data_IF_198805361547
#
_entry.id   IF_198805361547
#
_cell.length_a   1.000
_cell.length_b   1.000
_cell.length_c   1.000
_cell.angle_alpha   90.00
_cell.angle_beta   90.00
_cell.angle_gamma   90.00
#
_symmetry.space_group_name_H-M   'P 1'
#
loop_
_entity.id
_entity.type
_entity.pdbx_description
1 polymer ?
#
# COMPACT_ATOMS: atom_id res chain seq x y z
N UNK A 1 14.07 2.01 -23.31
CA UNK A 1 13.35 1.00 -24.04
C UNK A 1 13.80 -0.23 -23.95
N UNK A 2 14.87 -0.65 -24.06
CA UNK A 2 15.50 -1.90 -24.23
C UNK A 2 15.56 -2.67 -22.90
N UNK A 3 16.16 -2.05 -21.87
CA UNK A 3 16.58 -2.60 -20.77
C UNK A 3 15.14 -2.85 -19.49
N UNK A 4 14.68 -2.75 -19.74
CA UNK A 4 12.89 -3.07 -18.80
C UNK A 4 12.53 -4.64 -19.31
N UNK A 5 12.66 -4.37 -21.01
CA UNK A 5 11.90 -5.80 -21.43
C UNK A 5 13.48 -6.92 -21.24
N UNK A 6 14.85 -6.42 -21.28
CA UNK A 6 15.41 -7.24 -21.53
C UNK A 6 15.90 -7.67 -20.07
N UNK A 7 15.30 -7.34 -19.11
CA UNK A 7 15.23 -7.60 -17.65
C UNK A 7 14.26 -8.74 -17.69
N UNK A 8 12.95 -8.66 -18.16
CA UNK A 8 11.68 -9.47 -17.89
C UNK A 8 12.27 -10.97 -18.90
N UNK A 9 13.45 -10.84 -19.84
CA UNK A 9 13.67 -12.16 -20.53
C UNK A 9 14.53 -12.60 -19.84
N UNK A 10 15.84 -12.13 -19.00
CA UNK A 10 16.91 -12.91 -19.49
C UNK A 10 17.31 -13.24 -17.67
N UNK A 11 16.04 -13.46 -16.90
CA UNK A 11 16.23 -14.26 -15.79
C UNK A 11 15.94 -15.58 -15.21
N UNK A 12 16.37 -16.97 -16.75
CA UNK A 12 16.20 -17.91 -16.34
C UNK A 12 17.86 -18.86 -16.00
N UNK A 13 19.06 -17.72 -16.10
CA UNK A 13 20.38 -18.56 -15.57
C UNK A 13 21.02 -17.58 -14.75
N UNK A 14 21.38 -17.77 -13.64
CA UNK A 14 22.41 -17.63 -13.12
C UNK A 14 23.86 -16.42 -13.55
N UNK A 15 23.99 -14.98 -12.70
CA UNK A 15 24.87 -15.09 -11.71
C UNK A 15 25.08 -13.52 -11.53
N UNK A 16 25.73 -12.99 -10.23
CA UNK A 16 25.91 -11.54 -9.35
C UNK A 16 26.65 -11.00 -10.36
N UNK A 17 26.17 -9.42 -10.57
CA UNK A 17 27.20 -8.65 -10.62
C UNK A 17 26.50 -7.14 -10.20
N UNK A 18 27.25 -6.52 -9.23
CA UNK A 18 26.50 -5.59 -8.96
C UNK A 18 26.53 -4.13 -9.56
N UNK A 19 25.19 -3.76 -9.73
CA UNK A 19 24.88 -2.58 -10.28
C UNK A 19 25.21 -1.40 -9.69
N UNK A 20 26.23 -0.62 -9.78
CA UNK A 20 26.41 0.54 -8.89
C UNK A 20 25.27 1.27 -8.89
N UNK A 21 24.78 2.00 -8.10
CA UNK A 21 23.52 2.81 -7.81
C UNK A 21 23.74 3.92 -7.91
N UNK A 22 23.70 4.51 -9.71
CA UNK A 22 23.75 6.35 -9.99
C UNK A 22 23.10 7.15 -8.79
N UNK A 23 24.10 7.93 -8.02
CA UNK A 23 22.99 8.89 -7.20
C UNK A 23 21.87 9.91 -7.97
N UNK A 24 21.46 10.36 -7.26
CA UNK A 24 20.13 10.78 -7.81
C UNK A 24 20.71 12.38 -8.47
N UNK A 25 19.89 12.73 -9.75
CA UNK A 25 20.70 13.96 -10.27
C UNK A 25 19.60 15.46 -9.31
N UNK A 26 21.14 15.87 -8.88
CA UNK A 26 21.19 16.88 -7.39
C UNK A 26 20.69 18.05 -8.32
N UNK A 27 19.93 18.38 -9.39
CA UNK A 27 19.75 19.84 -10.17
C UNK A 27 18.31 19.55 -9.84
N UNK A 28 17.56 19.73 -8.41
CA UNK A 28 16.08 20.23 -7.65
C UNK A 28 16.55 21.56 -7.69
N UNK A 29 15.82 22.44 -8.04
CA UNK A 29 15.91 24.07 -7.84
C UNK A 29 15.46 23.78 -6.03
N UNK A 30 16.22 24.78 -5.28
CA UNK A 30 15.75 24.83 -3.87
C UNK A 30 14.38 25.54 -3.75
N UNK A 31 13.48 24.58 -3.42
CA UNK A 31 12.22 24.82 -2.67
C UNK A 31 13.03 25.74 -1.71
N UNK A 32 12.20 27.02 -0.97
CA UNK A 32 12.25 27.26 0.15
C UNK A 32 12.25 26.57 1.85
N UNK A 33 13.61 26.80 1.72
CA UNK A 33 13.70 25.74 3.16
C UNK A 33 12.52 26.15 4.44
N UNK A 34 11.61 25.76 4.66
CA UNK A 34 10.44 25.47 5.36
C UNK A 34 10.95 24.92 6.12
N UNK A 35 11.54 24.23 7.02
CA UNK A 35 11.70 23.57 8.19
C UNK A 35 10.82 22.48 8.23
N UNK A 36 11.47 21.87 7.24
CA UNK A 36 10.85 20.22 6.78
C UNK A 36 11.20 19.07 8.24
N UNK A 37 9.97 19.57 9.00
CA UNK A 37 10.37 18.18 9.81
C UNK A 37 9.80 16.45 9.49
N UNK A 38 11.16 15.74 9.98
CA UNK A 38 11.11 14.53 9.07
C UNK A 38 9.32 13.90 9.23
N UNK A 39 8.91 13.33 8.27
CA UNK A 39 7.83 12.71 8.33
C UNK A 39 7.55 12.08 9.21
N UNK A 40 6.94 11.97 10.39
CA UNK A 40 6.30 10.67 11.26
C UNK A 40 5.07 9.97 10.74
N UNK A 41 5.49 8.69 9.82
CA UNK A 41 4.56 8.13 10.05
C UNK A 41 3.93 7.32 11.24
N UNK A 42 2.92 7.82 11.80
CA UNK A 42 1.94 7.69 12.57
C UNK A 42 2.16 7.09 13.93
N UNK A 43 3.50 6.71 14.51
CA UNK A 43 3.52 6.54 15.57
C UNK A 43 4.89 7.48 16.26
N UNK A 44 4.85 8.91 16.33
CA UNK A 44 5.28 9.92 17.09
C UNK A 44 5.85 8.85 18.65
N UNK A 45 5.76 7.80 19.26
CA UNK A 45 6.07 6.75 20.28
C UNK A 45 7.76 7.64 20.44
N UNK A 46 7.49 8.70 21.67
CA UNK A 46 9.53 8.80 21.79
C UNK A 46 9.87 7.67 22.67
N UNK A 47 10.98 7.17 22.81
CA UNK A 47 11.80 6.68 23.17
C UNK A 47 11.64 6.52 24.43
N UNK A 48 10.73 7.34 25.29
CA UNK A 48 10.58 7.46 27.18
C UNK A 48 8.90 6.88 26.88
N UNK A 49 8.36 6.80 25.84
CA UNK A 49 7.00 5.82 26.30
C UNK A 49 6.46 4.60 25.72
N UNK A 50 7.72 3.82 25.40
CA UNK A 50 7.70 2.57 25.50
C UNK A 50 8.92 1.86 26.59
N UNK A 51 8.56 0.00 26.81
CA UNK A 51 10.12 -0.44 27.30
C UNK A 51 11.16 -0.71 26.39
N UNK A 52 12.12 -0.08 26.40
CA UNK A 52 13.09 -0.31 25.57
C UNK A 52 13.68 -1.61 25.09
N UNK A 53 13.65 -2.83 26.00
CA UNK A 53 13.77 -3.60 25.89
C UNK A 53 12.68 -4.37 24.97
N UNK A 54 11.20 -4.00 25.03
CA UNK A 54 10.17 -4.76 24.02
C UNK A 54 10.76 -4.08 22.53
N UNK A 55 10.76 -3.28 22.11
CA UNK A 55 11.26 -2.49 21.56
C UNK A 55 12.98 -3.39 20.97
N UNK A 56 13.72 -3.45 21.34
CA UNK A 56 14.41 -4.22 20.91
C UNK A 56 14.23 -5.71 19.99
N UNK A 57 13.02 -6.85 21.14
CA UNK A 57 12.85 -8.08 20.51
C UNK A 57 11.96 -7.56 19.65
N UNK A 58 11.22 -6.69 19.07
CA UNK A 58 9.86 -6.68 18.25
C UNK A 58 11.18 -6.32 16.91
N UNK A 59 12.00 -4.97 17.02
CA UNK A 59 13.01 -4.99 16.00
C UNK A 59 13.50 -6.43 15.10
N UNK A 60 13.81 -7.44 16.39
CA UNK A 60 14.62 -8.55 15.85
C UNK A 60 13.63 -9.18 15.36
N UNK A 61 12.37 -9.37 15.47
CA UNK A 61 11.50 -10.60 15.13
C UNK A 61 11.30 -9.93 13.61
N UNK A 62 10.87 -8.48 13.86
CA UNK A 62 10.44 -8.16 12.21
C UNK A 62 12.01 -8.25 11.40
N UNK A 63 12.90 -7.98 11.32
CA UNK A 63 14.13 -8.00 10.89
C UNK A 63 14.59 -9.18 10.59
N UNK A 64 14.67 -10.05 10.83
CA UNK A 64 14.78 -11.87 10.89
C UNK A 64 13.72 -11.98 10.02
N UNK A 65 13.03 -11.91 10.23
CA UNK A 65 11.50 -12.52 9.40
C UNK A 65 12.12 -11.91 7.83
N UNK A 66 11.92 -10.79 7.95
CA UNK A 66 12.06 -9.63 6.35
C UNK A 66 13.29 -10.34 5.91
N UNK A 67 14.61 -10.22 6.48
CA UNK A 67 15.60 -10.64 6.26
C UNK A 67 15.91 -12.03 5.24
N UNK A 68 15.11 -13.19 6.00
CA UNK A 68 15.43 -14.82 5.85
C UNK A 68 14.04 -14.84 4.49
N UNK A 69 12.49 -14.45 4.89
CA UNK A 69 11.83 -14.92 4.59
C UNK A 69 11.64 -16.42 4.58
N UNK A 70 11.83 -17.35 5.34
CA UNK A 70 12.15 -18.52 5.31
C UNK A 70 10.61 -18.59 6.73
N UNK A 71 10.50 -20.04 6.33
CA UNK A 71 9.20 -20.69 7.40
C UNK A 71 10.19 -20.90 8.68
N UNK A 72 11.06 -20.94 9.19
CA UNK A 72 12.15 -20.46 10.47
C UNK A 72 11.94 -19.53 10.88
N UNK A 73 12.51 -18.34 9.97
CA UNK A 73 12.34 -16.90 10.61
C UNK A 73 11.12 -16.68 11.17
N UNK A 74 10.00 -16.90 10.07
CA UNK A 74 8.77 -17.09 10.52
C UNK A 74 8.29 -17.01 11.56
N UNK A 75 8.49 -18.60 12.63
CA UNK A 75 8.49 -18.60 13.48
C UNK A 75 9.22 -18.59 15.21
N UNK A 76 10.30 -18.30 14.45
CA UNK A 76 11.24 -17.52 15.34
C UNK A 76 10.27 -16.40 15.33
N UNK A 77 9.96 -15.25 14.92
CA UNK A 77 9.52 -14.25 14.44
C UNK A 77 8.49 -13.95 15.63
N UNK A 78 7.69 -14.89 15.25
CA UNK A 78 6.24 -15.13 16.18
C UNK A 78 6.70 -15.37 17.71
N UNK A 79 7.94 -16.46 17.76
CA UNK A 79 8.02 -17.00 19.41
C UNK A 79 8.39 -15.28 19.77
N UNK A 80 9.95 -15.07 19.47
CA UNK A 80 10.34 -13.87 20.33
C UNK A 80 8.83 -12.70 20.20
N UNK A 81 8.11 -12.20 19.80
CA UNK A 81 6.71 -11.67 19.77
C UNK A 81 6.12 -11.86 20.76
N UNK A 82 5.29 -13.70 20.71
CA UNK A 82 5.14 -14.06 21.89
C UNK A 82 5.53 -13.98 23.25
N UNK A 83 7.08 -14.19 23.42
CA UNK A 83 7.59 -13.96 24.31
C UNK A 83 8.08 -12.41 24.98
N UNK A 84 7.96 -11.71 24.35
CA UNK A 84 7.78 -10.21 24.03
C UNK A 84 6.36 -10.20 25.39
N UNK A 85 5.22 -10.45 24.63
CA UNK A 85 4.01 -10.23 25.32
C UNK A 85 3.47 -10.85 26.45
N UNK A 86 4.62 -12.26 27.15
CA UNK A 86 4.12 -13.18 28.08
C UNK A 86 5.16 -12.52 29.32
N UNK A 87 5.87 -11.75 29.45
CA UNK A 87 7.06 -11.60 29.66
C UNK A 87 6.73 -9.61 31.03
N UNK A 88 7.35 -9.32 32.04
CA UNK A 88 6.90 -8.51 32.32
C UNK A 88 7.64 -7.02 32.04
N UNK A 89 8.02 -6.90 30.68
CA UNK A 89 8.04 -6.28 29.66
C UNK A 89 6.67 -5.33 29.31
N UNK A 90 5.61 -6.34 29.08
CA UNK A 90 4.16 -5.74 28.65
C UNK A 90 3.47 -6.07 30.12
N UNK A 91 3.43 -6.23 31.35
CA UNK A 91 2.60 -7.14 32.34
C UNK A 91 1.52 -5.74 32.83
N UNK A 92 2.54 -4.76 32.88
CA UNK A 92 2.09 -3.38 33.44
C UNK A 92 0.50 -2.86 32.49
N UNK A 93 -0.44 -2.17 33.52
CA UNK A 93 -1.55 -1.54 33.28
C UNK A 93 -1.44 0.15 32.97
N UNK A 94 0.41 0.58 33.15
CA UNK A 94 0.40 2.15 32.86
C UNK A 94 0.55 2.23 31.17
N UNK A 95 0.95 3.69 30.58
CA UNK A 95 0.26 3.75 29.67
C UNK A 95 1.76 3.40 28.28
N UNK A 96 3.08 3.65 29.33
CA UNK A 96 4.39 2.99 28.92
C UNK A 96 4.37 1.43 28.35
N UNK A 97 3.76 0.55 29.26
CA UNK A 97 3.68 -1.27 29.09
C UNK A 97 2.50 -1.34 28.24
N UNK A 98 1.13 -0.72 27.95
CA UNK A 98 0.07 -1.02 26.94
C UNK A 98 0.82 -0.52 25.63
N UNK A 99 1.19 1.03 25.43
CA UNK A 99 2.07 1.01 24.29
C UNK A 99 3.25 0.22 23.76
N UNK A 100 3.80 -0.89 24.86
CA UNK A 100 4.55 -1.69 24.15
C UNK A 100 4.12 -3.08 24.19
N UNK A 101 3.03 -3.26 24.79
CA UNK A 101 2.23 -4.27 24.15
C UNK A 101 1.22 -4.08 22.73
N UNK A 102 1.17 -3.24 22.40
CA UNK A 102 0.42 -2.85 21.17
C UNK A 102 0.89 -2.53 20.39
N UNK A 103 2.38 -2.47 20.69
CA UNK A 103 3.62 -2.66 19.66
C UNK A 103 3.81 -3.88 19.34
N UNK A 104 3.85 -4.58 19.95
CA UNK A 104 4.46 -6.21 20.06
C UNK A 104 3.39 -6.76 19.39
N UNK A 105 1.83 -6.45 19.47
CA UNK A 105 0.81 -7.10 18.65
C UNK A 105 0.98 -6.73 17.15
N UNK A 106 1.15 -5.37 17.05
CA UNK A 106 1.20 -4.45 15.82
C UNK A 106 2.34 -5.63 14.83
N UNK A 107 3.51 -5.53 15.52
CA UNK A 107 4.22 -6.34 14.82
C UNK A 107 4.07 -7.82 14.68
N UNK A 108 3.56 -8.28 15.25
CA UNK A 108 3.02 -9.74 15.26
C UNK A 108 1.85 -9.75 13.98
N UNK A 109 0.71 -8.64 14.11
CA UNK A 109 -0.20 -8.57 13.06
C UNK A 109 0.96 -8.37 11.20
N UNK A 110 1.98 -7.73 11.63
CA UNK A 110 2.87 -7.15 10.60
C UNK A 110 3.47 -8.94 9.93
N UNK A 111 3.94 -9.13 10.79
CA UNK A 111 4.38 -10.35 10.46
C UNK A 111 3.42 -11.51 9.51
N UNK A 112 2.57 -11.37 10.60
CA UNK A 112 1.28 -12.48 9.96
C UNK A 112 0.81 -12.43 8.37
N UNK A 113 0.60 -10.64 8.51
CA UNK A 113 0.08 -10.50 7.17
C UNK A 113 0.70 -10.07 6.15
N UNK A 114 2.21 -10.01 5.97
CA UNK A 114 3.52 -10.34 4.98
C UNK A 114 3.24 -12.13 4.55
N UNK A 115 2.63 -12.48 5.58
CA UNK A 115 2.82 -14.32 5.44
C UNK A 115 1.15 -14.74 5.00
N UNK A 116 0.56 -13.64 4.79
CA UNK A 116 -1.11 -13.59 3.91
C UNK A 116 -1.95 -14.30 5.05
N UNK A 117 -1.70 -14.93 6.30
CA UNK A 117 -2.38 -15.23 7.66
C UNK A 117 -3.45 -13.96 8.17
N UNK A 118 -4.37 -13.72 7.14
CA UNK A 118 -5.02 -12.39 7.53
C UNK A 118 -6.07 -12.44 8.65
N UNK A 119 -6.59 -13.16 8.81
CA UNK A 119 -7.53 -13.72 9.96
C UNK A 119 -6.74 -13.71 11.35
N UNK A 120 -5.40 -14.18 11.33
CA UNK A 120 -5.26 -14.35 12.61
C UNK A 120 -4.65 -12.74 12.82
N UNK A 121 -3.98 -12.08 12.02
CA UNK A 121 -3.70 -10.54 11.68
C UNK A 121 -4.59 -9.27 12.61
N UNK A 122 -6.04 -9.83 11.99
CA UNK A 122 -7.46 -8.93 11.98
C UNK A 122 -7.07 -9.52 14.00
N UNK A 123 -7.36 -10.36 14.21
CA UNK A 123 -7.61 -10.73 15.88
C UNK A 123 -6.59 -10.17 16.28
N UNK A 124 -5.25 -9.82 15.97
CA UNK A 124 -4.28 -8.95 17.03
C UNK A 124 -4.26 -7.72 16.76
N UNK A 125 -5.18 -7.10 15.52
CA UNK A 125 -5.26 -5.52 15.70
C UNK A 125 -6.48 -5.77 16.40
N UNK A 126 -7.36 -6.54 16.87
CA UNK A 126 -8.48 -6.12 17.55
C UNK A 126 -8.43 -5.89 19.28
N UNK A 127 -7.31 -7.07 19.35
CA UNK A 127 -6.32 -7.74 20.85
C UNK A 127 -6.09 -5.90 21.15
N UNK A 128 -5.39 -4.94 20.26
CA UNK A 128 -5.12 -3.45 20.42
C UNK A 128 -5.96 -2.94 21.23
N UNK A 129 -7.29 -2.67 20.93
CA UNK A 129 -8.26 -1.46 20.99
C UNK A 129 -8.56 -1.94 22.61
N UNK A 130 -8.34 -3.21 23.45
CA UNK A 130 -8.48 -3.32 24.57
C UNK A 130 -7.71 -2.32 25.25
N UNK A 131 -6.80 -1.99 24.68
CA UNK A 131 -4.87 -1.27 25.26
C UNK A 131 -5.48 0.28 25.85
N UNK A 132 -6.41 0.44 26.16
CA UNK A 132 -7.58 1.57 26.68
C UNK A 132 -6.34 2.61 27.03
N UNK A 133 -5.07 2.55 28.11
CA UNK A 133 -4.30 3.66 29.00
C UNK A 133 -2.89 3.66 27.40
N UNK A 134 -3.17 2.96 26.02
CA UNK A 134 -2.63 3.42 25.42
C UNK A 134 -2.51 4.63 24.16
N UNK A 135 -0.88 4.86 23.92
CA UNK A 135 -1.07 5.85 23.15
C UNK A 135 -1.98 5.93 22.06
N UNK A 136 -2.82 7.02 22.05
CA UNK A 136 -3.69 7.03 20.72
C UNK A 136 -3.49 6.37 19.06
N UNK A 137 -1.85 7.33 18.94
CA UNK A 137 -1.35 6.47 17.67
C UNK A 137 -1.10 5.06 17.37
N UNK A 138 -1.04 4.20 18.81
CA UNK A 138 -1.15 2.72 18.34
C UNK A 138 -2.65 2.18 18.36
N UNK A 139 -3.55 2.79 18.76
CA UNK A 139 -5.00 2.69 18.43
C UNK A 139 -5.55 2.56 17.03
N UNK A 140 -4.90 4.05 16.83
CA UNK A 140 -5.30 4.32 15.40
C UNK A 140 -4.59 3.84 14.25
N UNK A 141 -3.54 3.45 14.36
CA UNK A 141 -2.45 2.29 13.62
C UNK A 141 -3.01 1.21 13.43
N UNK A 142 -3.56 0.38 14.56
CA UNK A 142 -4.11 -0.90 14.72
C UNK A 142 -5.68 -0.71 13.54
N UNK A 143 -6.58 0.52 13.97
CA UNK A 143 -7.77 0.73 12.82
C UNK A 143 -7.17 0.51 11.53
N UNK A 144 -6.37 1.81 11.35
CA UNK A 144 -5.93 1.98 10.27
C UNK A 144 -5.54 0.51 9.57
N UNK A 145 -4.81 -0.32 10.08
CA UNK A 145 -4.24 -1.72 9.76
C UNK A 145 -5.32 -2.68 9.77
N UNK A 146 -6.20 -2.78 10.41
CA UNK A 146 -7.42 -3.76 10.32
C UNK A 146 -8.82 -3.36 9.05
N UNK A 147 -8.47 -1.79 8.82
CA UNK A 147 -9.60 -1.44 7.61
C UNK A 147 -8.52 -2.00 5.97
N UNK A 148 -7.75 -1.63 6.28
CA UNK A 148 -6.79 -1.89 5.24
C UNK A 148 -6.84 -3.43 4.49
N UNK A 149 -6.54 -4.63 5.78
CA UNK A 149 -6.89 -5.96 5.63
C UNK A 149 -7.97 -6.27 5.16
N UNK A 150 -9.56 -5.68 5.62
CA UNK A 150 -10.61 -5.75 4.82
C UNK A 150 -11.23 -5.54 3.61
N UNK A 151 -10.22 -4.04 3.65
CA UNK A 151 -10.06 -3.96 2.34
C UNK A 151 -9.06 -4.61 1.24
N UNK A 152 -8.55 -5.00 1.44
CA UNK A 152 -7.71 -5.89 0.78
C UNK A 152 -8.35 -6.88 0.41
N UNK A 153 -9.23 -8.35 1.51
CA UNK A 153 -10.04 -8.90 1.57
C UNK A 153 -11.30 -8.86 0.85
N UNK A 154 -11.92 -7.17 0.33
CA UNK A 154 -12.91 -7.10 -0.35
C UNK A 154 -14.27 -6.72 0.63
N UNK A 155 -13.87 -6.90 2.18
CA UNK A 155 -14.92 -6.48 2.49
C UNK A 155 -14.79 -5.27 2.85
N UNK A 156 -15.79 -4.56 2.61
CA UNK A 156 -15.70 -2.82 2.38
C UNK A 156 -16.66 -2.61 3.48
N UNK A 157 -17.69 -3.76 3.99
CA UNK A 157 -18.78 -3.21 5.31
C UNK A 157 -17.93 -2.97 6.16
N UNK A 158 -17.03 -4.06 6.53
CA UNK A 158 -16.18 -4.47 7.53
C UNK A 158 -14.63 -3.52 7.56
N UNK A 159 -14.59 -2.80 6.72
CA UNK A 159 -13.39 -1.93 6.65
C UNK A 159 -14.30 -0.34 6.96
N UNK A 160 -15.46 -0.09 6.22
CA UNK A 160 -16.35 1.04 6.82
C UNK A 160 -16.32 1.14 8.23
N UNK A 161 -17.14 -0.04 9.02
CA UNK A 161 -17.33 -0.22 10.44
C UNK A 161 -16.36 0.47 11.12
N UNK A 162 -14.67 -0.22 10.61
CA UNK A 162 -13.78 -0.42 11.42
C UNK A 162 -13.26 1.35 11.19
N UNK A 163 -13.71 1.68 10.10
CA UNK A 163 -13.26 3.28 9.92
C UNK A 163 -14.27 4.18 10.64
N UNK A 164 -15.06 4.13 11.07
CA UNK A 164 -16.43 4.22 11.61
C UNK A 164 -15.54 4.58 13.29
N UNK A 165 -15.19 3.15 13.53
CA UNK A 165 -14.60 3.20 15.10
C UNK A 165 -13.17 3.82 15.45
N UNK A 166 -12.56 4.10 14.29
CA UNK A 166 -11.38 4.85 14.26
C UNK A 166 -11.85 6.08 14.40
N UNK A 167 -12.65 6.86 14.12
CA UNK A 167 -13.55 8.33 13.76
C UNK A 167 -13.84 8.15 15.31
N UNK A 168 -14.36 7.59 15.92
CA UNK A 168 -15.18 7.37 17.52
C UNK A 168 -14.27 7.19 18.31
N UNK A 169 -12.88 6.69 18.27
CA UNK A 169 -11.67 6.34 18.96
C UNK A 169 -10.82 7.71 18.97
N UNK A 170 -10.84 8.67 18.42
CA UNK A 170 -10.20 9.71 18.50
C UNK A 170 -11.00 11.25 18.81
N UNK A 171 -12.29 10.90 18.44
CA UNK A 171 -13.33 11.67 18.87
C UNK A 171 -13.65 12.14 20.28
N UNK A 172 -13.84 10.46 21.03
CA UNK A 172 -13.50 10.54 22.52
C UNK A 172 -12.40 10.85 22.80
N UNK A 173 -10.98 10.94 22.48
CA UNK A 173 -9.86 11.31 23.12
C UNK A 173 -10.10 12.99 22.86
N UNK A 174 -10.76 14.00 22.11
CA UNK A 174 -10.94 15.09 22.26
C UNK A 174 -11.90 15.67 23.58
N UNK A 175 -12.52 14.84 23.99
CA UNK A 175 -13.07 14.70 25.75
C UNK A 175 -12.53 14.73 26.43
N UNK A 176 -11.17 14.22 26.70
CA UNK A 176 -10.32 13.98 27.49
C UNK A 176 -9.94 15.30 28.29
N UNK A 177 -9.54 15.21 29.33
CA UNK A 177 -9.36 16.52 30.07
C UNK A 177 -7.70 17.18 29.72
N UNK A 178 -6.69 16.12 29.47
CA UNK A 178 -5.60 16.51 29.00
C UNK A 178 -5.24 16.90 27.35
N UNK A 179 -6.02 17.44 27.05
CA UNK A 179 -6.35 17.50 25.42
C UNK A 179 -5.77 18.89 25.08
N UNK A 180 -5.22 19.56 26.11
CA UNK A 180 -4.43 20.56 25.26
C UNK A 180 -2.95 20.60 25.79
N UNK A 181 -2.61 20.01 26.01
CA UNK A 181 -1.02 19.30 26.11
C UNK A 181 -1.06 18.50 25.20
N UNK A 182 -1.33 17.20 24.64
CA UNK A 182 -1.50 16.29 23.14
C UNK A 182 -2.24 17.07 22.05
N UNK A 183 -2.40 18.46 21.70
CA UNK A 183 -3.14 18.71 20.75
C UNK A 183 -2.84 18.52 19.27
N UNK A 184 -1.50 18.75 19.39
CA UNK A 184 -0.20 18.35 18.06
C UNK A 184 -0.73 16.76 17.70
N UNK A 185 -0.30 15.92 18.11
CA UNK A 185 -0.40 14.80 18.11
C UNK A 185 -1.96 13.99 17.97
N UNK A 186 -3.26 14.73 18.62
CA UNK A 186 -4.82 14.74 18.29
C UNK A 186 -4.81 15.26 16.68
N UNK A 187 -4.07 16.04 16.20
CA UNK A 187 -4.57 16.36 14.96
C UNK A 187 -4.08 15.61 14.06
N UNK A 188 -3.03 15.20 14.19
CA UNK A 188 -2.27 13.92 13.43
C UNK A 188 -3.64 12.70 13.50
N UNK A 189 -3.51 12.15 14.54
CA UNK A 189 -4.61 10.85 14.34
C UNK A 189 -5.48 11.51 13.87
N UNK A 190 -6.39 12.76 14.16
CA UNK A 190 -7.64 12.76 13.60
C UNK A 190 -7.76 13.08 11.96
N UNK A 191 -6.78 13.53 11.41
CA UNK A 191 -6.43 13.12 9.76
C UNK A 191 -6.12 12.10 9.09
N UNK A 192 -5.41 11.13 9.98
CA UNK A 192 -5.78 9.89 9.54
C UNK A 192 -6.94 9.47 9.72
N UNK A 193 -7.33 9.45 10.54
CA UNK A 193 -8.93 9.00 10.65
C UNK A 193 -10.06 9.30 9.58
N UNK A 194 -9.88 10.42 9.27
CA UNK A 194 -10.57 11.08 8.44
C UNK A 194 -9.81 10.40 6.89
N UNK A 195 -8.87 10.49 6.86
CA UNK A 195 -8.36 9.90 5.47
C UNK A 195 -8.76 8.61 5.06
N UNK A 196 -8.91 8.07 6.78
CA UNK A 196 -9.17 6.49 6.23
C UNK A 196 -10.79 6.51 5.75
N UNK A 197 -11.33 7.08 6.19
CA UNK A 197 -12.81 7.48 5.95
C UNK A 197 -13.24 8.07 4.25
N UNK A 198 -12.20 8.61 3.88
CA UNK A 198 -12.20 9.35 2.78
C UNK A 198 -11.90 8.33 1.88
N UNK A 199 -11.05 7.05 2.46
CA UNK A 199 -10.24 6.15 1.14
C UNK A 199 -11.56 5.17 1.53
N UNK A 200 -12.15 4.92 2.59
CA UNK A 200 -13.29 4.00 2.14
C UNK A 200 -14.56 4.62 1.39
N UNK A 201 -14.83 5.47 1.31
CA UNK A 201 -15.63 6.13 0.27
C UNK A 201 -14.97 6.43 -1.13
N UNK A 202 -14.05 6.43 -1.38
CA UNK A 202 -13.15 6.51 -3.06
C UNK A 202 -13.66 5.06 -3.31
N UNK A 203 -13.17 3.69 -2.23
CA UNK A 203 -12.88 2.41 -3.03
C UNK A 203 -14.29 2.29 -3.15
N UNK A 204 -15.61 2.88 -2.45
CA UNK A 204 -16.90 2.53 -2.71
C UNK A 204 -17.07 3.42 -4.25
N UNK A 205 -16.13 4.34 -4.58
CA UNK A 205 -17.06 5.34 -5.75
C UNK A 205 -17.44 6.51 -5.57
N UNK A 206 -18.13 6.83 -4.27
CA UNK A 206 -18.41 7.71 -3.47
C UNK A 206 -17.57 8.87 -3.21
N UNK A 207 -16.85 9.80 -4.68
CA UNK A 207 -16.24 10.73 -4.93
C UNK A 207 -16.62 11.95 -3.57
N UNK A 208 -17.98 12.33 -3.74
CA UNK A 208 -18.42 13.68 -3.35
C UNK A 208 -18.38 13.28 -1.70
N UNK A 209 -18.81 11.93 -1.07
CA UNK A 209 -19.06 11.89 -0.39
C UNK A 209 -17.51 11.73 0.66
N UNK A 210 -16.46 11.26 -0.16
CA UNK A 210 -15.47 11.54 0.31
C UNK A 210 -14.22 12.99 0.39
N UNK A 211 -15.26 13.55 -0.89
CA UNK A 211 -14.53 15.29 -0.34
C UNK A 211 -15.13 16.24 1.23
N UNK A 212 -15.63 15.71 1.74
CA UNK A 212 -16.13 16.13 3.33
C UNK A 212 -15.19 15.94 4.56
N UNK A 213 -14.14 15.02 3.94
CA UNK A 213 -13.51 14.28 4.76
C UNK A 213 -11.75 15.19 4.67
N UNK A 214 -11.78 15.85 3.09
CA UNK A 214 -10.96 16.69 2.91
C UNK A 214 -10.78 18.22 2.30
N UNK A 215 -12.12 18.69 2.59
CA UNK A 215 -12.47 19.75 2.32
C UNK A 215 -12.27 21.18 3.59
N UNK A 216 -11.48 20.56 4.87
CA UNK A 216 -11.22 20.89 5.49
C UNK A 216 -10.06 21.93 5.65
N UNK A 217 -10.14 23.38 6.20
CA UNK A 217 -8.57 24.32 5.36
C UNK A 217 -7.19 23.66 6.68
N UNK A 218 -7.13 22.35 6.45
CA UNK A 218 -6.05 21.39 7.30
C UNK A 218 -4.93 22.12 6.53
N UNK A 219 -3.66 22.57 7.05
CA UNK A 219 -2.18 22.74 6.75
C UNK A 219 -1.77 21.71 6.03
N UNK A 220 -1.24 21.76 4.98
CA UNK A 220 -0.53 20.75 3.88
C UNK A 220 0.56 19.81 4.77
N UNK A 221 0.79 20.62 5.61
CA UNK A 221 1.98 19.58 6.83
C UNK A 221 1.46 18.43 7.45
N UNK A 222 -0.01 18.20 7.42
CA UNK A 222 -0.46 16.80 7.65
C UNK A 222 -0.77 16.45 6.85
N UNK A 223 -0.89 16.08 5.64
CA UNK A 223 -1.09 15.41 4.72
C UNK A 223 -0.15 14.75 4.20
N UNK A 224 0.53 13.65 5.21
CA UNK A 224 1.77 12.80 5.20
C UNK A 224 1.34 11.68 5.29
N UNK A 225 2.81 10.70 4.84
CA UNK A 225 1.86 8.95 5.05
C UNK A 225 1.16 8.53 4.37
N UNK A 226 0.31 7.75 5.05
CA UNK A 226 -0.59 6.97 4.57
C UNK A 226 -2.00 8.39 4.13
N UNK A 227 -2.33 9.12 5.25
CA UNK A 227 -3.33 10.54 4.83
C UNK A 227 -2.67 10.79 3.41
N UNK A 228 -1.59 11.60 3.13
CA UNK A 228 -1.17 12.49 1.85
C UNK A 228 -1.28 11.61 0.78
N UNK A 229 -1.16 10.42 0.98
CA UNK A 229 -1.47 9.02 -0.36
C UNK A 229 -3.04 9.10 0.02
N UNK A 230 -3.60 8.96 0.31
CA UNK A 230 -5.20 9.20 0.18
C UNK A 230 -5.25 10.44 -0.16
N UNK A 231 -5.24 11.54 0.05
CA UNK A 231 -5.87 13.08 -0.38
C UNK A 231 -4.86 13.09 -1.46
N UNK A 232 -4.02 12.57 -2.25
CA UNK A 232 -3.67 12.59 -3.16
C UNK A 232 -3.91 11.83 -4.49
N UNK A 233 -4.61 10.68 -4.03
CA UNK A 233 -5.87 9.81 -4.58
C UNK A 233 -7.23 10.42 -4.97
N UNK A 234 -7.92 11.08 -4.09
CA UNK A 234 -8.92 11.94 -3.99
C UNK A 234 -8.75 12.89 -5.24
N UNK A 235 -7.47 14.04 -4.80
CA UNK A 235 -7.16 15.08 -5.75
C UNK A 235 -7.14 14.25 -7.15
N UNK A 236 -6.21 12.84 -7.84
CA UNK A 236 -6.61 12.16 -8.48
C UNK A 236 -7.53 12.12 -9.00
N UNK A 237 -8.71 11.85 -8.75
CA UNK A 237 -9.59 10.87 -8.69
C UNK A 237 -11.00 12.36 -9.69
N UNK A 238 -10.56 13.85 -8.48
CA UNK A 238 -11.27 15.12 -8.94
C UNK A 238 -10.17 15.35 -10.08
N UNK A 239 -9.40 15.15 -10.48
CA UNK A 239 -8.67 15.42 -11.83
C UNK A 239 -7.59 16.48 -11.86
N UNK A 240 -7.52 16.92 -10.42
CA UNK A 240 -6.71 17.48 -9.97
C UNK A 240 -5.12 17.37 -9.78
N UNK A 241 -4.85 17.08 -11.44
CA UNK A 241 -3.66 16.16 -11.36
C UNK A 241 -2.19 17.08 -11.22
N UNK A 242 -1.98 18.43 -11.33
CA UNK A 242 -1.22 19.37 -10.54
C UNK A 242 -0.73 18.99 -9.58
N UNK A 243 -1.89 19.28 -8.24
CA UNK A 243 -1.60 19.37 -7.05
C UNK A 243 -1.35 17.77 -6.54
N UNK A 244 -2.44 17.00 -7.16
CA UNK A 244 -2.26 15.58 -6.80
C UNK A 244 -0.50 15.05 -6.95
N UNK A 245 -0.06 15.74 -7.72
CA UNK A 245 1.48 15.11 -8.30
C UNK A 245 2.14 15.85 -7.50
N UNK A 246 1.65 16.81 -6.97
CA UNK A 246 2.73 17.79 -6.03
C UNK A 246 2.46 16.96 -4.51
N UNK A 247 1.48 16.10 -3.71
CA UNK A 247 1.37 15.36 -2.94
C UNK A 247 1.61 13.92 -2.86
N UNK A 248 1.87 13.51 -4.42
CA UNK A 248 2.53 12.93 -4.13
C UNK A 248 4.29 12.38 -4.10
N UNK A 249 4.65 13.57 -4.58
CA UNK A 249 6.21 13.78 -4.34
C UNK A 249 6.48 13.79 -2.91
N UNK A 250 5.72 14.83 -2.63
CA UNK A 250 5.80 14.69 -1.11
C UNK A 250 5.88 13.62 -0.55
N UNK A 251 4.98 12.36 -0.65
CA UNK A 251 4.71 11.10 -0.02
C UNK A 251 6.17 10.46 0.24
N UNK A 252 6.85 10.18 -1.70
CA UNK A 252 7.91 9.57 -1.81
C UNK A 252 8.89 10.31 -1.03
N UNK A 253 8.66 11.39 -0.89
CA UNK A 253 10.18 11.40 -0.30
C UNK A 253 10.18 11.50 1.29
N UNK A 254 8.83 11.52 2.03
CA UNK A 254 8.57 11.46 2.94
C UNK A 254 8.88 9.93 3.60
N UNK A 255 8.50 9.17 2.67
CA UNK A 255 8.81 7.55 2.62
C UNK A 255 10.07 6.99 2.86
N UNK A 256 11.08 7.76 1.92
CA UNK A 256 12.44 7.42 1.44
C UNK A 256 13.18 8.39 2.64
N UNK A 257 13.06 9.04 3.57
CA UNK A 257 13.50 9.52 4.50
C UNK A 257 13.18 8.81 5.51
N UNK A 258 11.96 8.19 6.38
CA UNK A 258 12.04 7.45 7.13
C UNK A 258 12.44 5.96 7.25
N UNK A 259 12.61 5.33 5.81
CA UNK A 259 13.58 4.24 5.29
C UNK A 259 14.94 4.88 5.75
N UNK A 260 15.43 5.93 5.20
CA UNK A 260 17.08 5.98 5.76
C UNK A 260 17.30 6.50 7.27
N UNK A 261 15.83 7.11 7.71
CA UNK A 261 16.39 7.15 9.31
C UNK A 261 16.54 5.93 10.01
N UNK A 262 16.16 4.79 9.34
CA UNK A 262 16.50 3.12 10.20
C UNK A 262 14.93 3.71 11.25
N UNK A 263 14.28 4.39 11.30
CA UNK A 263 13.01 4.19 12.49
C UNK A 263 12.71 3.50 13.20
N UNK A 264 12.55 2.76 14.34
CA UNK A 264 12.63 1.28 14.91
C UNK A 264 11.15 1.23 15.01
N UNK A 265 10.42 1.87 14.91
CA UNK A 265 8.88 2.22 15.30
C UNK A 265 8.14 1.69 13.74
N UNK A 266 7.36 0.15 13.93
CA UNK A 266 6.87 -0.19 13.31
C UNK A 266 5.71 1.20 12.94
N UNK A 267 5.93 1.56 11.08
CA UNK A 267 4.37 1.97 10.89
C UNK A 267 2.86 1.15 11.06
N UNK A 268 1.86 1.51 10.75
CA UNK A 268 0.67 1.27 10.79
C UNK A 268 0.62 -0.33 10.38
N UNK A 269 -0.12 -1.54 10.97
CA UNK A 269 0.14 -2.94 10.45
C UNK A 269 0.14 -3.17 8.51
N UNK A 270 -0.52 -3.18 7.99
CA UNK A 270 -0.11 -3.07 6.96
C UNK A 270 0.33 -2.04 5.60
N UNK A 271 0.97 -0.85 6.70
CA UNK A 271 1.24 0.13 5.83
C UNK A 271 3.10 0.34 6.46
N UNK A 272 3.96 -0.49 5.80
CA UNK A 272 5.31 0.14 6.60
C UNK A 272 5.67 0.99 5.12
N UNK A 273 7.45 1.79 5.23
CA UNK A 273 7.46 2.76 4.93
C UNK A 273 7.81 2.20 3.33
N UNK A 274 8.39 0.65 3.13
CA UNK A 274 8.26 0.42 2.20
C UNK A 274 7.08 0.18 1.33
N UNK A 275 5.77 -0.49 1.41
CA UNK A 275 4.43 0.05 1.09
C UNK A 275 4.35 1.23 0.69
N UNK A 276 4.28 2.00 1.84
CA UNK A 276 3.79 3.15 1.24
C UNK A 276 4.93 3.91 0.23
N UNK A 277 5.86 3.53 -0.02
CA UNK A 277 7.03 4.12 -1.16
C UNK A 277 6.31 3.72 -2.42
N UNK A 278 6.01 1.99 -2.20
CA UNK A 278 5.27 1.58 -3.50
C UNK A 278 4.37 1.72 -4.02
N UNK A 279 3.18 2.56 -2.96
CA UNK A 279 2.15 2.73 -3.56
C UNK A 279 2.07 4.31 -3.87
N UNK A 280 3.08 4.92 -3.54
CA UNK A 280 2.58 6.81 -4.27
C UNK A 280 3.99 6.71 -4.96
N UNK A 281 4.55 5.89 -5.35
CA UNK A 281 5.66 5.96 -6.81
C UNK A 281 4.63 5.32 -7.94
N UNK A 282 3.76 4.49 -7.57
CA UNK A 282 3.12 3.64 -8.80
C UNK A 282 1.88 4.71 -8.62
N UNK A 283 1.26 5.39 -7.84
CA UNK A 283 0.11 6.55 -8.25
C UNK A 283 1.44 7.51 -8.60
N UNK A 284 2.38 7.75 -8.44
CA UNK A 284 2.94 8.92 -8.94
C UNK A 284 3.49 8.61 -10.56
N UNK A 285 4.03 7.54 -10.91
CA UNK A 285 3.98 7.42 -12.01
C UNK A 285 3.06 7.09 -13.13
N UNK A 286 1.33 6.71 -12.52
CA UNK A 286 0.21 6.91 -13.34
C UNK A 286 -0.15 8.15 -13.87
N UNK A 287 -0.30 8.77 -12.49
CA UNK A 287 -0.55 10.20 -13.14
C UNK A 287 0.88 10.72 -13.73
N UNK A 288 1.86 11.00 -14.06
CA UNK A 288 2.77 11.18 -15.37
C UNK A 288 2.42 10.28 -16.13
N UNK A 289 1.94 9.70 -16.48
CA UNK A 289 1.40 8.79 -17.80
C UNK A 289 0.05 9.64 -18.05
N UNK A 290 -0.80 10.41 -17.53
CA UNK A 290 -2.20 10.83 -17.43
C UNK A 290 -1.72 12.07 -18.42
N UNK A 291 -0.29 12.45 -17.56
CA UNK A 291 0.09 14.02 -18.04
C UNK A 291 0.55 13.86 -19.43
N UNK A 292 1.13 12.66 -20.14
CA UNK A 292 1.87 12.30 -21.34
C UNK A 292 3.32 12.03 -20.72
N UNK A 293 4.05 12.52 -19.67
CA UNK A 293 4.75 12.47 -19.48
C UNK A 293 5.59 10.70 -19.48
N UNK A 294 5.49 10.10 -20.58
CA UNK A 294 5.56 8.53 -20.46
C UNK A 294 7.34 7.89 -20.10
N UNK A 295 8.13 9.00 -19.83
CA UNK A 295 9.58 9.02 -19.56
C UNK A 295 9.52 8.95 -18.36
N UNK A 296 9.17 9.37 -17.43
CA UNK A 296 8.92 9.97 -16.08
C UNK A 296 7.92 8.47 -15.07
N UNK A 297 6.87 8.63 -16.44
CA UNK A 297 6.09 7.47 -15.66
C UNK A 297 6.28 5.76 -15.81
N UNK A 298 7.55 5.48 -16.81
CA UNK A 298 7.94 4.23 -16.90
C UNK A 298 9.26 4.31 -16.01
N UNK A 299 9.79 5.13 -15.66
CA UNK A 299 10.95 5.49 -14.37
C UNK A 299 10.55 5.17 -12.97
N UNK A 300 9.44 6.30 -12.75
CA UNK A 300 9.05 5.76 -11.30
C UNK A 300 8.01 4.42 -11.42
N UNK A 301 7.17 4.28 -12.60
CA UNK A 301 6.59 2.66 -12.16
C UNK A 301 7.66 1.21 -11.91
N UNK A 302 8.71 2.21 -12.83
CA UNK A 302 10.24 0.58 -13.02
C UNK A 302 10.68 1.05 -11.27
N UNK A 303 11.02 1.33 -10.98
CA UNK A 303 11.14 1.93 -9.59
C UNK A 303 10.29 1.35 -8.49
N UNK A 304 8.90 1.32 -8.70
CA UNK A 304 7.72 0.87 -8.08
C UNK A 304 7.71 -0.49 -7.70
N UNK A 305 8.52 -1.35 -9.01
CA UNK A 305 8.08 -2.66 -9.39
C UNK A 305 9.19 -3.11 -8.79
N UNK A 306 11.19 -2.71 -8.61
CA UNK A 306 11.88 -3.07 -8.44
C UNK A 306 11.45 -2.98 -6.45
N UNK A 307 11.18 -2.55 -6.13
CA UNK A 307 10.48 -1.87 -4.41
C UNK A 307 9.36 -2.74 -3.86
N UNK A 308 8.54 -3.41 -4.78
CA UNK A 308 7.53 -4.37 -4.73
C UNK A 308 7.94 -5.87 -4.78
N UNK A 309 8.93 -6.21 -6.02
CA UNK A 309 9.62 -7.36 -5.84
C UNK A 309 10.04 -7.01 -4.08
N UNK A 310 11.52 -6.27 -3.76
CA UNK A 310 12.32 -5.83 -2.73
C UNK A 310 11.63 -6.36 -1.54
N UNK A 311 10.59 -5.45 -1.50
CA UNK A 311 9.70 -5.47 0.22
C UNK A 311 8.79 -7.12 0.34
N UNK A 312 8.29 -7.74 -0.52
CA UNK A 312 8.09 -8.80 -0.70
C UNK A 312 8.77 -10.36 -0.94
N UNK A 313 9.79 -9.97 -1.70
CA UNK A 313 10.80 -11.39 -1.96
C UNK A 313 10.18 -12.15 -2.67
N UNK A 314 9.00 -12.36 -3.20
CA UNK A 314 8.44 -12.93 -3.85
C UNK A 314 8.02 -12.10 -5.27
N UNK A 315 8.32 -12.50 -6.80
CA UNK A 315 7.78 -11.92 -7.72
C UNK A 315 6.32 -11.94 -8.29
N UNK A 316 5.76 -13.14 -7.50
CA UNK A 316 4.34 -13.43 -8.03
C UNK A 316 3.24 -12.83 -6.32
N UNK A 317 3.82 -11.92 -5.67
CA UNK A 317 3.05 -11.29 -5.46
C UNK A 317 1.94 -10.38 -5.70
N UNK A 318 0.64 -10.53 -5.30
CA UNK A 318 -0.61 -9.61 -5.79
C UNK A 318 -0.17 -8.14 -5.97
N UNK A 319 1.04 -7.77 -5.34
CA UNK A 319 1.51 -5.80 -5.05
C UNK A 319 2.26 -5.81 -6.26
N UNK A 320 3.15 -6.83 -6.78
CA UNK A 320 4.18 -7.16 -7.66
C UNK A 320 3.21 -7.22 -9.14
N UNK A 321 1.97 -7.80 -9.13
CA UNK A 321 0.77 -7.61 -9.96
C UNK A 321 0.10 -6.31 -10.25
N UNK A 322 0.06 -5.54 -9.18
CA UNK A 322 -0.61 -4.34 -9.29
C UNK A 322 -0.23 -3.39 -9.78
N UNK A 323 1.53 -3.16 -9.68
CA UNK A 323 2.68 -2.35 -10.03
C UNK A 323 2.65 -2.81 -11.48
N UNK A 324 3.21 -4.28 -12.53
CA UNK A 324 2.72 -4.64 -13.77
C UNK A 324 1.78 -3.98 -14.54
N UNK A 325 0.21 -4.55 -13.90
CA UNK A 325 -0.79 -3.65 -14.49
C UNK A 325 -0.69 -1.87 -14.87
N UNK A 326 -0.36 -1.03 -13.85
CA UNK A 326 -0.28 0.01 -14.20
C UNK A 326 0.83 0.17 -14.76
N UNK A 327 2.07 -0.27 -15.48
CA UNK A 327 2.68 -0.49 -16.20
C UNK A 327 2.50 -0.72 -17.50
N UNK A 328 1.15 -2.00 -17.78
CA UNK A 328 0.96 -2.29 -19.03
C UNK A 328 -0.14 -1.14 -19.37
N UNK A 329 -0.82 -0.70 -18.62
CA UNK A 329 -2.20 0.50 -18.64
C UNK A 329 -1.30 2.07 -19.49
N UNK A 330 0.06 2.12 -19.14
CA UNK A 330 0.52 3.13 -18.88
C UNK A 330 1.20 2.83 -20.46
N UNK A 331 1.87 1.51 -21.30
CA UNK A 331 2.11 1.47 -22.24
C UNK A 331 1.39 1.26 -23.32
N UNK A 332 -0.05 1.01 -22.74
CA UNK A 332 -1.73 1.32 -23.60
C UNK A 332 -1.92 2.51 -23.89
N UNK A 333 -1.80 3.48 -22.37
CA UNK A 333 -1.54 4.69 -22.59
C UNK A 333 -0.85 5.59 -24.22
N UNK A 334 0.25 5.55 -23.86
CA UNK A 334 1.75 5.20 -25.08
C UNK A 334 1.47 5.16 -25.62
N UNK A 335 0.79 3.87 -26.52
CA UNK A 335 0.95 3.48 -28.03
C UNK A 335 -0.47 3.72 -28.45
N UNK A 336 -1.91 3.93 -27.46
CA UNK A 336 -2.55 5.40 -27.98
C UNK A 336 -2.21 6.65 -28.63
N UNK A 337 -0.95 7.67 -27.68
CA UNK A 337 -0.96 8.68 -28.05
C UNK A 337 -0.18 8.64 -28.51
N UNK A 338 0.93 8.20 -28.49
CA UNK A 338 2.32 8.09 -29.89
C UNK A 338 2.32 7.35 -31.16
N UNK A 339 0.68 6.86 -31.26
CA UNK A 339 0.62 5.26 -32.90
C UNK A 339 1.54 4.89 -32.49
N UNK A 340 2.16 4.27 -31.77
CA UNK A 340 3.34 3.16 -31.49
C UNK A 340 3.05 1.74 -31.44
N UNK A 341 3.93 0.86 -31.64
CA UNK A 341 3.94 -0.27 -31.87
C UNK A 341 4.10 -1.50 -30.34
N UNK A 342 4.27 -0.89 -29.27
CA UNK A 342 4.65 -1.03 -27.92
C UNK A 342 3.27 -2.33 -27.54
N UNK A 343 2.69 -3.19 -28.89
CA UNK A 343 2.06 -4.13 -28.67
C UNK A 343 2.62 -5.05 -27.84
N UNK A 344 3.15 -5.67 -28.23
CA UNK A 344 4.13 -6.50 -27.56
C UNK A 344 4.45 -6.87 -25.74
N UNK A 345 4.88 -5.27 -25.71
CA UNK A 345 5.54 -5.41 -24.45
C UNK A 345 4.40 -4.86 -22.94
N UNK A 346 3.12 -5.05 -23.77
CA UNK A 346 1.74 -4.79 -22.95
C UNK A 346 1.67 -6.24 -22.98
N UNK A 347 1.52 -7.06 -24.13
CA UNK A 347 0.90 -8.34 -24.22
C UNK A 347 1.82 -9.38 -22.94
N UNK A 348 3.25 -9.21 -22.85
CA UNK A 348 4.20 -9.38 -21.88
C UNK A 348 3.90 -9.47 -20.38
N UNK A 349 3.48 -8.06 -20.54
CA UNK A 349 2.97 -7.28 -18.71
C UNK A 349 1.72 -8.34 -18.35
N UNK A 350 0.46 -8.23 -19.24
CA UNK A 350 -0.43 -8.66 -18.75
C UNK A 350 -0.79 -10.40 -18.50
N UNK A 351 -0.14 -10.72 -19.54
CA UNK A 351 0.09 -12.41 -19.32
C UNK A 351 0.58 -12.12 -18.00
N UNK A 352 1.72 -11.48 -17.60
CA UNK A 352 2.46 -12.04 -16.87
C UNK A 352 1.60 -10.89 -15.20
N UNK A 353 0.84 -10.39 -15.25
CA UNK A 353 -0.11 -10.47 -14.64
C UNK A 353 -1.27 -11.12 -13.95
N UNK A 354 -1.85 -11.93 -15.41
CA UNK A 354 -2.70 -12.78 -15.48
C UNK A 354 -1.65 -14.03 -14.58
N UNK A 355 -0.65 -14.49 -15.01
CA UNK A 355 -0.11 -15.63 -14.58
C UNK A 355 -0.72 -15.32 -12.86
N UNK A 356 0.43 -14.31 -12.52
CA UNK A 356 0.28 -13.74 -10.55
C UNK A 356 -0.76 -14.32 -10.04
N UNK A 357 -2.30 -13.67 -10.55
CA UNK A 357 -3.11 -13.69 -10.12
C UNK A 357 -4.01 -14.75 -10.42
N UNK A 358 -2.97 -15.97 -11.45
CA UNK A 358 -4.16 -17.42 -11.32
C UNK A 358 -4.76 -17.49 -10.36
N UNK A 359 -6.05 -18.18 -9.79
CA UNK A 359 -6.22 -18.80 -8.72
C UNK A 359 -5.78 -20.26 -8.59
N UNK A 360 -4.97 -20.69 -7.29
CA UNK A 360 -4.48 -21.78 -7.37
C UNK A 360 -5.56 -23.20 -7.62
N UNK A 361 -5.04 -23.58 -8.76
CA UNK A 361 -6.47 -25.08 -8.40
C UNK A 361 -6.36 -25.56 -7.20
N UNK A 362 -7.61 -26.59 -7.33
CA UNK A 362 -7.19 -27.26 -5.39
C UNK A 362 -6.69 -28.31 -5.35
N UNK A 363 -5.71 -28.65 -6.57
CA UNK A 363 -5.22 -29.75 -6.59
C UNK A 363 -3.51 -28.75 -6.14
N UNK A 364 -3.27 -27.59 -6.43
CA UNK A 364 -1.97 -27.10 -5.51
C UNK A 364 -2.22 -26.12 -3.75
N UNK A 365 -3.33 -26.71 -3.83
CA UNK A 365 -3.57 -26.11 -2.24
C UNK A 365 -2.43 -27.13 -1.25
N UNK A 366 -1.43 -27.09 -0.98
CA UNK A 366 -0.73 -27.91 -0.33
C UNK A 366 -1.09 -27.39 1.08
N UNK A 367 -1.07 -27.81 1.83
CA UNK A 367 -1.00 -27.77 3.24
C UNK A 367 0.14 -26.75 4.04
N UNK A 368 -0.33 -25.09 4.26
CA UNK A 368 0.33 -24.46 4.79
C UNK A 368 0.67 -23.14 3.18
N UNK A 369 0.46 -23.10 2.00
CA UNK A 369 0.25 -22.40 1.45
C UNK A 369 -0.53 -21.13 1.70
N UNK A 370 -0.01 -20.03 1.92
CA UNK A 370 -0.56 -18.34 1.81
C UNK A 370 -1.85 -18.41 1.22
N UNK A 371 -2.95 -17.60 2.18
CA UNK A 371 -4.13 -17.65 1.90
C UNK A 371 -4.37 -16.87 0.74
N UNK A 372 -5.04 -16.72 -1.05
CA UNK A 372 -5.06 -16.65 -1.89
C UNK A 372 -5.73 -15.56 -1.82
N UNK A 373 -5.46 -14.09 -1.91
CA UNK A 373 -6.11 -12.74 -1.96
C UNK A 373 -6.71 -12.66 -3.85
N UNK A 374 -7.76 -12.52 -3.27
CA UNK A 374 -8.46 -12.38 -4.63
C UNK A 374 -8.62 -10.73 -5.18
N UNK A 375 -7.87 -10.84 -6.22
CA UNK A 375 -7.36 -9.60 -7.05
C UNK A 375 -8.08 -9.67 -8.19
N UNK A 376 -9.22 -10.08 -8.26
CA UNK A 376 -10.43 -10.33 -8.92
C UNK A 376 -10.21 -9.20 -10.27
N UNK A 377 -10.46 -7.82 -9.44
CA UNK A 377 -10.47 -6.20 -10.23
C UNK A 377 -8.97 -6.22 -10.65
N UNK A 378 -7.98 -6.37 -10.37
CA UNK A 378 -6.49 -6.44 -11.22
C UNK A 378 -6.72 -7.59 -12.38
N UNK A 379 -6.36 -8.47 -12.09
CA UNK A 379 -7.12 -9.77 -12.94
C UNK A 379 -7.53 -9.45 -14.15
N UNK A 380 -9.35 -9.06 -13.62
CA UNK A 380 -10.51 -8.26 -14.84
C UNK A 380 -9.69 -7.35 -15.72
N UNK A 381 -9.26 -6.42 -15.40
CA UNK A 381 -8.39 -4.96 -15.82
C UNK A 381 -7.25 -5.69 -16.80
N UNK A 382 -6.64 -6.67 -16.17
CA UNK A 382 -5.70 -7.10 -16.90
C UNK A 382 -6.01 -7.80 -18.14
N UNK A 383 -7.14 -9.03 -18.24
CA UNK A 383 -7.85 -8.97 -18.84
C UNK A 383 -8.26 -8.35 -20.12
N UNK A 384 -9.66 -7.81 -19.56
CA UNK A 384 -10.03 -6.56 -20.19
C UNK A 384 -9.21 -5.73 -21.56
N UNK A 385 -8.46 -5.22 -21.08
CA UNK A 385 -7.32 -4.86 -21.39
C UNK A 385 -6.20 -5.69 -22.55
N UNK A 386 -5.84 -6.72 -22.06
CA UNK A 386 -5.59 -7.84 -23.25
C UNK A 386 -6.20 -7.87 -24.31
N UNK A 387 -7.31 -8.45 -24.08
CA UNK A 387 -8.54 -8.29 -24.90
C UNK A 387 -8.42 -7.83 -26.10
N UNK A 388 -8.52 -6.34 -25.62
CA UNK A 388 -7.87 -5.34 -26.74
C UNK A 388 -6.71 -6.12 -28.11
N UNK A 389 -6.21 -6.08 -26.75
CA UNK A 389 -4.71 -6.24 -28.08
C UNK A 389 -4.46 -7.72 -28.79
N UNK A 390 -5.66 -8.32 -28.29
CA UNK A 390 -5.66 -9.83 -28.95
C UNK A 390 -6.74 -9.56 -30.07
N UNK A 391 -7.71 -8.88 -30.10
CA UNK A 391 -8.80 -7.88 -30.69
C UNK A 391 -8.27 -7.44 -31.95
N UNK A 392 -7.42 -6.94 -32.15
CA UNK A 392 -6.76 -6.36 -33.29
C UNK A 392 -5.64 -7.28 -34.37
N UNK A 393 -5.71 -8.68 -33.73
CA UNK A 393 -4.81 -9.47 -34.09
C UNK A 393 -5.74 -10.51 -34.63
N UNK A 394 -5.99 -10.74 -36.20
CA UNK A 394 -6.83 -11.50 -36.86
C UNK A 394 -6.99 -13.00 -36.74
N UNK A 395 -6.33 -13.55 -36.41
CA UNK A 395 -6.02 -15.00 -35.84
C UNK A 395 -6.26 -15.19 -34.52
N UNK A 396 -6.41 -14.36 -33.31
CA UNK A 396 -6.76 -14.42 -32.15
C UNK A 396 -7.61 -13.53 -31.44
N UNK A 397 -8.66 -13.05 -32.54
CA UNK A 397 -9.97 -12.58 -32.10
C UNK A 397 -11.04 -13.23 -31.34
N UNK A 398 -11.37 -14.64 -31.76
CA UNK A 398 -12.24 -15.17 -30.95
C UNK A 398 -11.11 -15.89 -29.21
N UNK A 399 -9.85 -15.96 -28.92
CA UNK A 399 -9.11 -15.77 -27.56
C UNK A 399 -9.44 -14.23 -27.24
N UNK A 400 -9.20 -13.56 -27.68
CA UNK A 400 -9.81 -11.53 -27.22
C UNK A 400 -11.27 -11.87 -26.80
N UNK A 401 -12.41 -12.18 -27.43
CA UNK A 401 -14.13 -12.53 -27.16
C UNK A 401 -13.81 -13.69 -25.68
N UNK A 402 -13.36 -14.26 -25.55
CA UNK A 402 -12.83 -15.34 -24.60
C UNK A 402 -12.36 -14.53 -23.69
N UNK A 403 -11.56 -13.76 -23.63
CA UNK A 403 -11.00 -13.30 -22.60
C UNK A 403 -11.65 -11.73 -21.85
N UNK A 404 -12.18 -11.28 -23.25
CA UNK A 404 -13.30 -10.34 -22.45
C UNK A 404 -14.46 -10.75 -21.78
N UNK A 405 -15.39 -11.64 -21.95
CA UNK A 405 -16.19 -12.66 -21.43
C UNK A 405 -15.73 -12.74 -19.81
N UNK A 406 -14.38 -13.13 -19.58
CA UNK A 406 -14.10 -13.68 -18.25
C UNK A 406 -14.22 -12.39 -17.55
N UNK A 407 -13.69 -11.43 -18.32
CA UNK A 407 -13.00 -10.36 -17.91
C UNK A 407 -13.95 -9.56 -16.98
N UNK A 408 -15.29 -9.53 -17.64
CA UNK A 408 -16.53 -9.04 -17.60
C UNK A 408 -17.20 -9.63 -16.36
N UNK A 409 -16.80 -10.92 -16.06
CA UNK A 409 -17.55 -12.00 -15.27
C UNK A 409 -16.94 -11.89 -13.75
N UNK A 410 -15.89 -11.08 -13.85
CA UNK A 410 -14.99 -11.19 -12.81
C UNK A 410 -15.19 -9.30 -12.34
N UNK A 411 -15.32 -8.86 -12.97
CA UNK A 411 -14.99 -7.48 -12.20
C UNK A 411 -16.98 -6.98 -11.42
N UNK A 412 -16.44 -6.46 -10.62
CA UNK A 412 -17.29 -6.26 -9.56
C UNK A 412 -17.26 -4.57 -8.96
N UNK A 413 -16.53 -4.24 -9.73
CA UNK A 413 -16.72 -2.63 -9.31
C UNK A 413 -18.28 -1.75 -9.45
N UNK A 414 -18.50 -1.67 -7.91
CA UNK A 414 -20.18 -0.68 -8.01
C UNK A 414 -20.91 -0.04 -8.56
N UNK A 415 -19.59 0.98 -8.87
CA UNK A 415 -20.26 2.12 -10.34
C UNK A 415 -19.37 2.50 -11.49
N UNK A 416 -18.19 1.38 -11.47
CA UNK A 416 -17.71 1.34 -12.49
C UNK A 416 -17.88 0.24 -13.74
N UNK A 417 -18.16 0.15 -14.27
CA UNK A 417 -17.93 -0.81 -15.74
C UNK A 417 -16.27 -1.12 -16.14
N UNK A 418 -15.87 -2.53 -16.72
CA UNK A 418 -14.87 -2.56 -16.85
C UNK A 418 -14.22 -1.61 -17.87
N UNK A 419 -15.48 -1.25 -18.69
CA UNK A 419 -14.77 -0.34 -20.57
C UNK A 419 -14.78 1.00 -19.80
N UNK A 420 -15.58 1.62 -18.66
CA UNK A 420 -15.20 2.83 -18.38
C UNK A 420 -13.83 2.74 -17.43
N UNK A 421 -13.50 1.83 -16.63
CA UNK A 421 -12.10 1.60 -15.76
C UNK A 421 -11.35 1.41 -16.60
N UNK A 422 -11.06 0.50 -17.73
CA UNK A 422 -10.04 1.01 -19.22
C UNK A 422 -9.99 2.40 -20.13
N UNK A 423 -10.96 3.30 -19.81
CA UNK A 423 -10.98 4.14 -20.78
C UNK A 423 -11.29 5.82 -19.64
N UNK A 424 -11.02 5.56 -18.90
CA UNK A 424 -11.09 6.77 -17.64
C UNK A 424 -9.87 7.22 -17.37
N UNK A 425 -9.49 8.51 -17.43
CA UNK A 425 -8.42 9.00 -16.77
C UNK A 425 -8.24 8.99 -15.38
N UNK A 426 -9.56 9.05 -14.47
CA UNK A 426 -9.67 9.36 -13.22
C UNK A 426 -9.53 7.68 -11.89
N UNK A 427 -9.49 7.08 -12.70
CA UNK A 427 -8.97 5.56 -12.18
C UNK A 427 -7.66 5.61 -11.89
N UNK A 428 -6.80 5.13 -10.22
CA UNK A 428 -6.32 4.46 -9.85
C UNK A 428 -6.14 3.46 -8.81
N UNK A 429 -5.16 2.78 -9.90
CA UNK A 429 -4.67 1.90 -9.16
C UNK A 429 -4.14 1.60 -7.68
N UNK A 430 -4.89 1.37 -6.76
CA UNK A 430 -4.22 1.67 -5.07
C UNK A 430 -3.30 0.40 -4.85
N UNK A 431 -1.90 0.81 -4.58
CA UNK A 431 -1.27 -0.32 -4.73
C UNK A 431 -1.08 -0.77 -2.88
N UNK A 432 -1.88 0.35 -1.99
CA UNK A 432 -1.21 -0.33 -0.53
C UNK A 432 -2.29 -1.47 -0.46
N UNK A 433 -3.89 -1.28 -0.85
CA UNK A 433 -4.58 -2.00 -0.70
C UNK A 433 -4.77 -3.02 -1.90
N UNK A 434 -4.43 -2.98 -2.53
CA UNK A 434 -4.45 -3.85 -4.01
C UNK A 434 -5.82 -3.93 -4.31
N UNK A 435 -6.49 -2.34 -4.44
CA UNK A 435 -7.72 -2.14 -4.98
C UNK A 435 -7.55 -1.17 -6.45
N UNK A 436 -8.97 -0.85 -7.13
CA UNK A 436 -8.59 0.15 -7.99
C UNK A 436 -9.69 1.13 -7.07
N UNK A 437 -9.62 2.61 -7.36
CA UNK A 437 -10.42 3.31 -6.34
C UNK A 437 -10.59 4.49 -7.34
#
# INVERSE_FOLDING_TARGET
MFRIAAKLSSRTSSSSSALKANPFPTNLSPFPTSSFRPFTVGLELESHMVVPDAIKMINYAVNQWRKERSLGSFRMGLCVLKHCLSCELTEGRDSKHENSKGMAMLARSTILYERGEYTEAIEKLEDVQELTNSYLGVRVGALEAQAGLYLEMGQDDLAAAVADKCMKVVENQRQAKDFEIQRRDFVAHFIRAKALKGLIELVKGNVDSAEEFFDEPIDQKYWDGTAGLTYAEFLHKKKNYSLAKEVYRSVVLGAVQIRRAGNPYLAAGNMSANQLLVGSMCAYGQIEALMGDFYWAEHELGKALTEAEEAHGDPKHPLVAAVLASLALMYRRKAIQEHSSALLIQEGLYRKVIDILKVPSEETKTEGGAPFVDRSDIAALARGAYAEVLSVQENRKDEGEKMKNLAESMWKHPKMSLADALDTDTKVIDTRISRII
#
